data_IF_037314833916
#
_entry.id   IF_037314833916
#
_cell.length_a   1.000
_cell.length_b   1.000
_cell.length_c   1.000
_cell.angle_alpha   90.00
_cell.angle_beta   90.00
_cell.angle_gamma   90.00
#
_symmetry.space_group_name_H-M   'P 1'
#
loop_
_entity.id
_entity.type
_entity.pdbx_description
1 polymer ?
#
# COMPACT_ATOMS: atom_id res chain seq x y z
N UNK A 1 68.35 -15.39 -69.07
CA UNK A 1 67.48 -14.86 -68.46
C UNK A 1 66.56 -15.57 -67.18
N UNK A 2 66.76 -14.50 -65.89
CA UNK A 2 65.82 -15.03 -64.81
C UNK A 2 64.90 -14.21 -64.67
N UNK A 3 63.83 -15.54 -64.20
CA UNK A 3 62.43 -15.34 -64.12
C UNK A 3 62.27 -15.14 -62.51
N UNK A 4 62.46 -14.01 -61.72
CA UNK A 4 61.66 -13.39 -60.82
C UNK A 4 60.17 -13.70 -60.50
N UNK A 5 59.85 -14.75 -59.93
CA UNK A 5 58.46 -14.62 -59.29
C UNK A 5 58.37 -14.31 -58.34
N UNK A 6 57.15 -13.11 -58.17
CA UNK A 6 57.00 -12.04 -56.98
C UNK A 6 55.40 -12.94 -56.57
N UNK A 7 55.51 -13.57 -54.93
CA UNK A 7 54.88 -14.24 -54.69
C UNK A 7 54.43 -13.34 -53.91
N UNK A 8 53.15 -12.42 -54.03
CA UNK A 8 52.32 -11.51 -53.60
C UNK A 8 51.30 -12.04 -52.57
N UNK A 9 51.79 -12.21 -51.11
CA UNK A 9 51.34 -13.20 -50.03
C UNK A 9 49.50 -12.18 -49.72
N UNK A 10 48.71 -12.59 -50.01
CA UNK A 10 46.90 -11.93 -49.59
C UNK A 10 47.01 -12.62 -48.03
N UNK A 11 47.09 -11.16 -47.38
CA UNK A 11 46.48 -11.52 -46.15
C UNK A 11 45.02 -11.38 -45.61
N UNK A 12 44.20 -12.14 -45.65
CA UNK A 12 43.06 -12.13 -45.49
C UNK A 12 43.09 -11.86 -44.09
N UNK A 13 42.83 -10.93 -43.62
CA UNK A 13 42.03 -10.42 -42.20
C UNK A 13 40.87 -10.46 -42.38
N UNK A 14 40.46 -11.28 -41.59
CA UNK A 14 39.32 -11.91 -41.27
C UNK A 14 39.13 -11.28 -39.84
N UNK A 15 38.37 -10.15 -40.08
CA UNK A 15 37.79 -9.67 -38.70
C UNK A 15 36.46 -10.38 -38.52
N UNK A 16 37.01 -11.05 -37.70
CA UNK A 16 35.94 -11.19 -36.39
C UNK A 16 35.14 -10.54 -36.30
N UNK A 17 33.72 -10.17 -36.61
CA UNK A 17 32.59 -9.04 -36.20
C UNK A 17 32.28 -10.03 -35.11
N UNK A 18 32.33 -9.90 -33.99
CA UNK A 18 31.84 -9.97 -32.25
C UNK A 18 30.49 -9.19 -32.62
N UNK A 19 29.16 -10.04 -32.45
CA UNK A 19 27.94 -9.88 -32.43
C UNK A 19 27.93 -9.39 -30.84
N UNK A 20 28.24 -8.43 -30.69
CA UNK A 20 27.54 -7.46 -29.32
C UNK A 20 26.05 -7.11 -29.41
N UNK A 21 25.75 -7.35 -28.36
CA UNK A 21 24.40 -6.83 -27.69
C UNK A 21 24.91 -5.24 -27.44
N UNK A 22 23.96 -4.40 -28.02
CA UNK A 22 24.21 -3.03 -27.91
C UNK A 22 23.04 -2.96 -26.92
N UNK A 23 23.04 -1.65 -25.78
CA UNK A 23 22.40 -0.95 -25.01
C UNK A 23 22.39 0.37 -25.28
N UNK A 24 21.58 0.91 -25.44
CA UNK A 24 21.40 2.96 -25.88
C UNK A 24 20.45 3.00 -24.93
N UNK A 25 21.28 4.65 -24.84
CA UNK A 25 20.22 5.69 -23.63
C UNK A 25 18.62 5.87 -25.28
N UNK A 26 17.64 5.57 -24.93
CA UNK A 26 17.16 6.00 -26.08
C UNK A 26 16.81 7.89 -25.82
N UNK A 27 16.83 8.45 -27.07
CA UNK A 27 16.67 9.93 -27.31
C UNK A 27 15.00 9.97 -28.37
N UNK A 28 13.87 10.49 -27.56
CA UNK A 28 12.89 10.72 -28.25
C UNK A 28 12.91 11.02 -30.37
N UNK A 29 14.33 11.79 -30.52
CA UNK A 29 14.43 12.31 -31.75
C UNK A 29 15.17 10.89 -32.68
N UNK A 30 15.47 10.14 -32.12
CA UNK A 30 16.35 9.58 -32.69
C UNK A 30 15.31 7.95 -33.22
N UNK A 31 15.73 7.73 -34.67
CA UNK A 31 14.41 6.48 -35.17
C UNK A 31 15.02 5.21 -34.51
N UNK A 32 14.06 4.19 -34.04
CA UNK A 32 14.46 3.06 -33.54
C UNK A 32 14.86 1.87 -34.41
N UNK A 33 15.92 0.67 -34.34
CA UNK A 33 15.98 -0.13 -35.01
C UNK A 33 15.27 -1.14 -34.30
N UNK A 34 15.61 -2.22 -34.27
CA UNK A 34 15.07 -3.55 -33.63
C UNK A 34 15.31 -3.93 -31.83
N UNK A 35 14.74 -3.98 -31.38
CA UNK A 35 15.09 -4.25 -29.92
C UNK A 35 13.83 -4.22 -28.83
N UNK A 36 14.29 -4.43 -27.87
CA UNK A 36 13.55 -4.33 -26.34
C UNK A 36 13.84 -2.98 -25.60
N UNK A 37 12.66 -1.79 -25.39
CA UNK A 37 12.87 -1.23 -24.88
C UNK A 37 12.68 -1.04 -23.19
N UNK A 38 13.05 -0.66 -22.03
CA UNK A 38 13.15 -0.74 -20.89
C UNK A 38 13.41 0.70 -20.39
N UNK A 39 12.97 1.09 -19.19
CA UNK A 39 12.73 1.80 -18.16
C UNK A 39 13.30 1.80 -17.22
N UNK A 40 14.70 2.54 -16.68
CA UNK A 40 14.51 2.21 -14.89
C UNK A 40 13.65 3.16 -13.93
N UNK A 41 13.65 2.42 -12.44
CA UNK A 41 12.49 2.94 -11.62
C UNK A 41 12.95 3.66 -10.98
N UNK A 42 12.26 4.91 -10.32
CA UNK A 42 12.37 6.14 -9.26
C UNK A 42 11.87 5.06 -7.96
N UNK A 43 12.12 5.31 -7.36
CA UNK A 43 11.21 5.16 -5.93
C UNK A 43 10.38 5.91 -5.55
N UNK A 44 9.42 5.16 -5.81
CA UNK A 44 7.69 6.10 -5.34
C UNK A 44 7.73 5.23 -3.84
N UNK A 45 6.82 6.28 -2.91
CA UNK A 45 6.77 5.83 -1.52
C UNK A 45 5.06 6.24 -1.83
N UNK A 46 4.40 4.60 -1.41
CA UNK A 46 2.68 4.83 -0.99
C UNK A 46 2.67 4.53 0.39
N UNK A 47 2.00 5.56 0.64
CA UNK A 47 1.58 5.59 2.09
C UNK A 47 0.54 5.12 2.15
N UNK A 48 0.11 4.11 2.79
CA UNK A 48 -1.46 3.68 3.32
C UNK A 48 -1.74 4.42 4.66
N UNK A 49 -2.90 4.86 4.44
CA UNK A 49 -3.59 5.71 6.01
C UNK A 49 -4.63 5.38 6.31
N UNK A 50 -4.95 4.42 7.16
CA UNK A 50 -6.02 3.54 8.46
C UNK A 50 -6.58 5.28 8.67
N UNK A 51 -7.97 4.92 8.31
CA UNK A 51 -8.97 5.99 9.24
C UNK A 51 -10.39 5.97 9.81
N UNK A 52 -10.47 5.87 10.99
CA UNK A 52 -11.70 4.70 11.37
C UNK A 52 -12.74 6.60 11.79
N UNK A 53 -13.98 6.40 10.73
CA UNK A 53 -14.87 6.97 10.81
C UNK A 53 -15.78 6.98 12.01
N UNK A 54 -15.94 7.38 13.22
CA UNK A 54 -16.92 6.85 14.40
C UNK A 54 -18.15 7.70 14.29
N UNK A 55 -19.69 7.16 13.78
CA UNK A 55 -20.79 7.79 13.67
C UNK A 55 -21.25 7.43 15.31
N UNK A 56 -22.26 8.58 15.90
CA UNK A 56 -22.26 8.59 17.09
C UNK A 56 -23.33 9.18 16.87
N UNK A 57 -24.48 7.90 17.54
CA UNK A 57 -26.21 8.10 17.47
C UNK A 57 -26.87 8.52 18.93
N UNK A 58 -27.23 9.77 18.87
CA UNK A 58 -27.91 10.08 20.52
C UNK A 58 -29.23 8.68 20.65
N UNK A 59 -29.25 8.35 21.63
CA UNK A 59 -30.73 7.38 22.36
C UNK A 59 -31.79 8.68 21.95
N UNK A 60 -32.59 8.09 21.59
CA UNK A 60 -34.76 9.39 21.58
C UNK A 60 -34.57 9.00 22.66
N UNK A 61 -34.43 8.51 23.65
CA UNK A 61 -35.10 8.53 25.43
C UNK A 61 -33.28 9.10 26.04
N UNK A 62 -32.50 9.80 25.82
CA UNK A 62 -31.06 10.19 26.53
C UNK A 62 -31.51 10.77 27.43
N UNK A 63 -32.80 11.64 27.52
CA UNK A 63 -32.76 12.50 28.80
C UNK A 63 -33.26 11.89 30.03
N UNK A 64 -33.56 10.37 29.73
CA UNK A 64 -34.62 9.62 30.66
C UNK A 64 -33.40 8.37 31.19
N UNK A 65 -32.47 8.51 30.48
CA UNK A 65 -31.22 7.65 31.00
C UNK A 65 -30.65 7.21 32.09
N UNK A 66 -30.07 8.52 33.24
CA UNK A 66 -29.93 7.72 34.50
C UNK A 66 -31.02 8.07 35.35
N UNK A 67 -32.67 8.29 34.81
CA UNK A 67 -33.58 7.81 35.75
C UNK A 67 -34.08 6.56 35.89
N UNK A 68 -33.82 6.22 34.28
CA UNK A 68 -34.73 4.71 34.45
C UNK A 68 -33.60 3.71 34.51
N UNK A 69 -31.88 3.78 33.42
CA UNK A 69 -31.34 2.64 33.84
C UNK A 69 -30.04 3.55 34.84
N UNK A 70 -30.22 4.33 35.65
CA UNK A 70 -28.52 4.47 36.29
C UNK A 70 -27.90 4.91 35.17
N UNK A 71 -27.79 5.34 33.81
CA UNK A 71 -26.32 6.04 33.27
C UNK A 71 -26.21 7.17 33.19
N UNK A 72 -25.18 7.62 33.62
CA UNK A 72 -24.83 9.13 32.99
C UNK A 72 -23.95 9.38 31.91
N UNK A 73 -23.70 10.63 31.66
CA UNK A 73 -22.32 11.02 30.81
C UNK A 73 -22.68 10.04 29.39
N UNK A 74 -24.43 10.24 28.55
CA UNK A 74 -24.93 9.48 27.35
C UNK A 74 -24.79 10.47 26.47
N UNK A 75 -24.83 9.97 25.19
CA UNK A 75 -24.78 10.75 24.13
C UNK A 75 -26.22 11.73 23.77
N UNK A 76 -26.19 13.08 23.60
CA UNK A 76 -27.00 13.74 23.99
C UNK A 76 -27.36 14.04 22.15
N UNK A 77 -26.41 13.93 21.05
CA UNK A 77 -26.20 14.56 19.61
C UNK A 77 -26.18 13.92 18.91
N UNK A 78 -26.46 13.34 17.79
CA UNK A 78 -25.77 12.83 16.90
C UNK A 78 -24.56 13.64 16.51
N UNK A 79 -23.37 13.03 15.76
CA UNK A 79 -21.89 13.52 16.07
C UNK A 79 -21.23 12.60 14.95
N UNK A 80 -20.43 12.89 13.83
CA UNK A 80 -19.49 11.58 13.07
C UNK A 80 -17.91 12.82 13.21
N UNK A 81 -16.94 11.81 13.73
CA UNK A 81 -15.70 12.13 13.71
C UNK A 81 -14.65 11.30 13.10
N UNK A 82 -13.43 11.36 12.37
CA UNK A 82 -12.37 10.91 11.81
C UNK A 82 -11.69 10.18 13.15
N UNK A 83 -10.58 9.05 13.33
CA UNK A 83 -9.59 9.06 14.61
C UNK A 83 -8.68 8.49 13.04
N UNK A 84 -7.42 9.17 13.44
CA UNK A 84 -5.82 8.72 12.24
C UNK A 84 -5.62 7.44 12.91
N UNK A 85 -5.21 6.32 12.12
CA UNK A 85 -4.97 4.50 12.98
C UNK A 85 -3.50 4.38 12.35
N UNK A 86 -3.55 3.29 11.96
CA UNK A 86 -1.99 3.04 11.09
C UNK A 86 -1.85 3.64 9.68
N UNK A 87 -0.36 3.94 9.91
CA UNK A 87 0.30 3.87 8.37
C UNK A 87 1.20 3.13 7.94
N UNK A 88 0.99 2.62 6.88
CA UNK A 88 2.03 2.18 6.11
C UNK A 88 2.99 2.71 5.40
N UNK A 89 3.90 1.98 4.86
CA UNK A 89 4.79 2.39 3.86
C UNK A 89 4.96 1.18 2.95
N UNK A 90 4.69 1.61 1.72
CA UNK A 90 5.34 0.38 0.54
C UNK A 90 6.40 1.30 -0.54
N UNK A 91 7.18 0.69 -0.44
CA UNK A 91 7.86 1.10 -2.49
C UNK A 91 7.41 0.74 -3.37
N UNK A 92 7.14 1.18 -4.50
CA UNK A 92 6.69 1.14 -5.44
C UNK A 92 8.17 2.12 -6.39
N UNK A 93 8.59 1.21 -7.53
CA UNK A 93 8.98 1.41 -9.17
C UNK A 93 8.09 2.56 -9.38
N UNK A 94 8.38 3.38 -10.14
CA UNK A 94 7.48 4.39 -11.35
C UNK A 94 8.63 4.46 -12.32
N UNK A 95 8.32 4.18 -13.61
CA UNK A 95 9.27 4.44 -14.76
C UNK A 95 9.92 5.54 -14.84
N UNK A 96 11.00 5.93 -14.62
CA UNK A 96 12.28 7.37 -14.91
C UNK A 96 12.54 7.93 -16.21
N UNK A 97 11.66 8.41 -16.78
CA UNK A 97 11.42 9.13 -18.35
C UNK A 97 12.95 9.41 -18.74
N UNK A 98 13.59 9.85 -18.06
CA UNK A 98 14.95 10.85 -18.14
C UNK A 98 16.37 9.33 -18.12
N UNK A 99 16.17 7.84 -17.99
CA UNK A 99 16.51 6.52 -17.83
C UNK A 99 15.50 5.75 -18.35
N UNK A 100 15.46 6.09 -19.77
CA UNK A 100 15.37 4.72 -20.53
C UNK A 100 16.07 4.18 -21.56
N UNK A 101 16.10 2.81 -22.04
CA UNK A 101 17.14 2.31 -22.57
C UNK A 101 16.82 1.32 -23.22
N UNK A 102 17.40 0.79 -25.14
CA UNK A 102 17.07 -0.01 -25.51
C UNK A 102 17.95 -0.86 -25.55
N UNK A 103 17.57 -2.12 -25.70
CA UNK A 103 18.80 -3.30 -26.21
C UNK A 103 18.03 -3.82 -26.98
N UNK A 104 19.68 -3.45 -28.17
CA UNK A 104 19.12 -4.17 -29.82
C UNK A 104 20.05 -5.20 -30.05
N UNK A 105 19.22 -6.08 -30.63
CA UNK A 105 19.93 -7.45 -30.63
C UNK A 105 20.01 -7.54 -32.64
N UNK A 106 21.56 -7.75 -32.74
CA UNK A 106 22.18 -7.68 -33.87
C UNK A 106 21.79 -9.23 -34.55
N UNK A 107 21.74 -9.24 -35.70
CA UNK A 107 21.22 -10.44 -36.95
C UNK A 107 22.39 -11.63 -36.24
N UNK A 108 21.59 -12.97 -36.10
CA UNK A 108 22.63 -14.18 -36.07
C UNK A 108 23.28 -14.09 -34.40
N UNK A 109 22.41 -13.11 -33.33
CA UNK A 109 22.82 -13.56 -32.17
C UNK A 109 21.20 -14.07 -31.54
N UNK A 110 21.70 -14.81 -30.39
CA UNK A 110 20.16 -15.83 -29.55
C UNK A 110 19.17 -14.39 -28.99
N UNK A 111 18.50 -13.89 -29.84
CA UNK A 111 17.39 -12.68 -28.49
C UNK A 111 17.70 -13.09 -27.43
N UNK A 112 18.30 -12.29 -26.85
CA UNK A 112 17.80 -12.57 -24.91
C UNK A 112 15.91 -12.79 -24.80
N UNK A 113 15.58 -13.43 -23.54
CA UNK A 113 14.30 -12.85 -23.21
C UNK A 113 14.02 -12.22 -22.47
N UNK A 114 13.58 -11.09 -22.48
CA UNK A 114 13.36 -10.16 -21.58
C UNK A 114 12.00 -9.67 -21.24
N UNK A 115 11.63 -9.73 -19.62
CA UNK A 115 10.66 -10.09 -18.88
C UNK A 115 10.64 -7.84 -18.42
N UNK A 116 9.06 -7.45 -18.66
CA UNK A 116 9.27 -6.10 -18.46
C UNK A 116 7.65 -6.08 -17.33
N UNK A 117 7.34 -5.54 -16.49
CA UNK A 117 6.18 -4.76 -15.98
C UNK A 117 5.52 -4.41 -17.25
N UNK A 118 3.73 -4.11 -16.46
CA UNK A 118 3.02 -3.38 -18.20
C UNK A 118 3.50 -1.95 -18.16
N UNK A 119 4.17 -1.55 -17.05
CA UNK A 119 4.68 0.15 -16.85
C UNK A 119 6.28 0.26 -17.82
N UNK A 120 7.06 -1.28 -18.37
CA UNK A 120 7.71 -0.84 -19.05
C UNK A 120 9.45 -1.21 -17.78
N UNK A 121 9.36 -1.18 -16.63
CA UNK A 121 10.41 -1.77 -15.95
C UNK A 121 10.70 -3.26 -15.89
N UNK A 122 12.32 -3.37 -16.33
CA UNK A 122 13.29 -4.48 -15.71
C UNK A 122 12.77 -5.56 -15.10
N UNK A 123 12.35 -6.60 -15.29
CA UNK A 123 12.36 -7.72 -14.54
C UNK A 123 12.80 -9.23 -14.45
N UNK A 124 13.43 -9.33 -15.57
CA UNK A 124 13.98 -10.78 -15.51
C UNK A 124 14.79 -10.79 -17.21
N UNK A 125 15.93 -11.18 -17.28
CA UNK A 125 16.32 -11.85 -18.67
C UNK A 125 16.71 -12.96 -18.72
N UNK A 126 16.27 -13.90 -19.81
CA UNK A 126 16.15 -15.24 -19.95
C UNK A 126 15.84 -16.16 -18.80
N UNK A 127 14.95 -15.37 -18.20
CA UNK A 127 14.45 -16.27 -16.85
C UNK A 127 13.03 -15.50 -17.05
N UNK A 128 11.91 -16.75 -16.27
CA UNK A 128 10.47 -16.43 -16.29
C UNK A 128 10.60 -15.43 -14.90
N UNK A 129 9.92 -14.66 -15.18
CA UNK A 129 9.12 -13.37 -14.21
C UNK A 129 8.34 -13.80 -13.47
N UNK A 130 7.81 -14.21 -12.21
CA UNK A 130 6.97 -14.70 -11.57
C UNK A 130 7.05 -13.40 -9.88
N UNK A 131 5.91 -12.80 -10.34
CA UNK A 131 5.52 -11.47 -9.00
C UNK A 131 5.19 -12.16 -7.89
N UNK A 132 6.40 -11.43 -6.93
CA UNK A 132 5.86 -12.40 -5.63
C UNK A 132 4.66 -11.20 -5.23
N UNK A 133 3.82 -12.08 -5.10
CA UNK A 133 2.74 -11.38 -5.18
C UNK A 133 2.82 -10.89 -3.16
N UNK A 134 3.22 -10.24 -2.85
CA UNK A 134 3.39 -9.65 -1.83
C UNK A 134 2.10 -9.88 -1.68
N UNK A 135 1.62 -10.21 -0.16
CA UNK A 135 0.19 -10.75 0.06
C UNK A 135 -0.48 -9.30 0.62
N UNK A 136 -0.97 -8.56 0.03
CA UNK A 136 -1.81 -7.34 0.07
C UNK A 136 -2.46 -8.31 1.96
N UNK A 137 -1.95 -8.13 2.65
CA UNK A 137 -2.90 -8.09 4.26
C UNK A 137 -4.40 -7.63 3.40
N UNK A 138 -5.37 -8.72 3.47
CA UNK A 138 -6.63 -8.27 2.85
C UNK A 138 -6.81 -7.43 4.00
N UNK A 139 -6.97 -6.25 3.66
CA UNK A 139 -7.48 -5.08 4.25
C UNK A 139 -9.02 -5.58 5.03
N UNK A 140 -8.77 -6.51 5.98
CA UNK A 140 -9.91 -6.62 6.39
C UNK A 140 -11.17 -5.73 7.15
N UNK A 141 -12.09 -5.22 5.64
CA UNK A 141 -12.82 -4.42 5.82
C UNK A 141 -13.84 -4.99 7.20
N UNK A 142 -13.76 -4.75 8.29
CA UNK A 142 -14.27 -4.78 9.20
C UNK A 142 -15.86 -4.67 8.85
N UNK A 143 -16.03 -5.65 8.85
CA UNK A 143 -17.41 -5.37 8.65
C UNK A 143 -18.17 -4.40 9.40
N UNK A 144 -19.09 -3.35 9.08
CA UNK A 144 -19.64 -2.73 9.88
C UNK A 144 -20.18 -3.20 11.17
N UNK A 145 -20.38 -3.50 12.28
CA UNK A 145 -20.81 -4.32 13.15
C UNK A 145 -22.67 -3.41 13.10
N UNK A 146 -23.36 -4.88 12.00
CA UNK A 146 -24.96 -4.40 11.96
C UNK A 146 -25.52 -4.24 13.36
N UNK A 147 -25.68 -3.13 13.77
CA UNK A 147 -26.42 -2.66 15.27
C UNK A 147 -27.70 -2.69 14.11
N UNK A 148 -28.50 -3.84 15.23
CA UNK A 148 -30.12 -4.24 14.89
C UNK A 148 -30.66 -2.77 14.51
N UNK A 149 -31.45 -2.15 14.21
CA UNK A 149 -32.29 -0.62 13.80
C UNK A 149 -33.27 -0.95 14.88
N UNK A 150 -33.21 0.14 16.17
CA UNK A 150 -33.64 0.39 17.09
C UNK A 150 -35.71 -0.03 16.69
N UNK A 151 -35.78 0.35 15.86
CA UNK A 151 -37.62 0.23 15.23
C UNK A 151 -37.55 -1.36 15.28
N UNK A 152 -36.74 -2.05 15.12
CA UNK A 152 -37.20 -3.52 14.99
C UNK A 152 -37.79 -4.57 16.13
N UNK A 153 -37.55 -3.63 17.49
CA UNK A 153 -37.62 -4.29 18.64
C UNK A 153 -38.85 -3.26 19.36
N UNK A 154 -38.81 -2.60 18.89
CA UNK A 154 -40.34 -1.47 19.30
C UNK A 154 -41.41 -2.81 19.52
N UNK A 155 -42.22 -2.57 20.54
CA UNK A 155 -43.05 -3.38 21.01
C UNK A 155 -44.92 -2.85 20.59
N UNK A 156 -45.76 -2.93 20.45
CA UNK A 156 -47.12 -2.10 20.45
C UNK A 156 -47.09 -1.49 21.42
N UNK A 157 -46.82 -1.33 22.54
CA UNK A 157 -47.25 -1.17 23.98
C UNK A 157 -46.32 -0.15 23.57
N UNK A 158 -45.07 0.29 23.19
CA UNK A 158 -43.63 1.27 22.89
C UNK A 158 -44.78 2.32 21.99
N UNK A 159 -45.37 1.57 20.85
CA UNK A 159 -46.10 2.38 19.66
C UNK A 159 -46.94 3.71 19.99
N UNK A 160 -47.76 2.73 20.88
CA UNK A 160 -48.91 3.03 21.12
C UNK A 160 -48.85 4.44 22.48
N UNK A 161 -47.92 4.58 23.01
CA UNK A 161 -47.58 5.32 24.38
C UNK A 161 -47.71 7.03 23.07
N UNK A 162 -48.42 7.47 24.20
CA UNK A 162 -49.14 8.94 23.62
C UNK A 162 -47.92 10.09 24.05
N UNK A 163 -46.53 9.84 24.35
CA UNK A 163 -45.95 10.55 25.01
C UNK A 163 -44.00 10.18 25.05
N UNK A 164 -42.89 10.50 24.51
CA UNK A 164 -41.40 10.45 24.86
C UNK A 164 -41.71 9.81 26.29
N UNK A 165 -41.74 11.00 27.14
CA UNK A 165 -41.52 10.45 29.01
C UNK A 165 -42.52 8.58 29.19
N UNK A 166 -43.14 8.79 28.56
CA UNK A 166 -43.98 7.03 28.79
C UNK A 166 -43.60 6.30 27.51
N UNK A 167 -43.09 6.45 26.52
CA UNK A 167 -42.08 5.63 25.29
C UNK A 167 -41.06 5.12 26.29
N UNK A 168 -40.29 6.09 27.07
CA UNK A 168 -39.01 6.16 27.50
C UNK A 168 -39.08 4.99 29.17
N UNK A 169 -40.56 5.01 29.31
CA UNK A 169 -41.11 3.89 30.91
C UNK A 169 -41.38 2.67 30.32
N UNK A 170 -41.75 2.63 29.09
CA UNK A 170 -42.43 1.66 28.67
C UNK A 170 -41.00 0.48 28.36
N UNK A 171 -39.87 1.26 27.39
CA UNK A 171 -38.74 0.96 27.00
C UNK A 171 -37.59 0.29 28.53
N UNK A 172 -37.95 0.80 29.55
CA UNK A 172 -37.03 0.79 30.34
C UNK A 172 -37.66 -0.65 30.86
N UNK A 173 -39.17 -0.66 31.04
CA UNK A 173 -39.56 -2.19 31.56
C UNK A 173 -39.72 -3.19 30.92
N UNK A 174 -39.20 -3.00 29.76
CA UNK A 174 -39.09 -4.22 28.91
C UNK A 174 -37.28 -4.96 28.66
N UNK A 175 -36.58 -3.65 28.68
CA UNK A 175 -35.45 -4.03 29.26
C UNK A 175 -35.02 -4.65 30.17
N UNK A 176 -35.65 -4.16 31.28
CA UNK A 176 -35.97 -4.71 32.64
C UNK A 176 -36.23 -6.55 32.83
N UNK A 177 -37.43 -6.65 32.30
CA UNK A 177 -37.64 -7.86 31.78
C UNK A 177 -37.05 -8.76 30.92
N UNK A 178 -36.00 -8.29 29.74
CA UNK A 178 -35.57 -9.14 29.24
C UNK A 178 -34.54 -9.54 30.08
N UNK A 179 -33.41 -8.95 31.24
CA UNK A 179 -32.85 -9.08 31.88
C UNK A 179 -33.28 -10.00 32.92
N UNK A 180 -34.45 -9.71 33.50
CA UNK A 180 -34.78 -10.61 34.33
C UNK A 180 -35.31 -12.56 33.32
N UNK A 181 -35.80 -12.42 32.37
CA UNK A 181 -35.63 -13.50 31.67
C UNK A 181 -34.53 -14.30 31.17
N UNK A 182 -33.25 -13.70 31.12
CA UNK A 182 -32.17 -13.87 30.68
C UNK A 182 -31.40 -14.46 32.25
N UNK A 183 -31.55 -13.60 33.12
CA UNK A 183 -31.19 -14.51 34.37
C UNK A 183 -31.87 -15.66 34.55
N UNK A 184 -33.12 -15.67 34.51
CA UNK A 184 -34.21 -17.18 34.82
C UNK A 184 -33.40 -18.12 34.08
N UNK A 185 -33.31 -18.11 32.77
CA UNK A 185 -32.45 -19.11 31.90
C UNK A 185 -31.21 -19.71 32.42
N UNK A 186 -30.17 -18.15 33.45
CA UNK A 186 -28.83 -18.96 33.36
C UNK A 186 -29.32 -19.38 34.51
N UNK A 187 -29.89 -19.26 35.94
CA UNK A 187 -29.82 -19.70 37.02
C UNK A 187 -30.90 -21.02 37.07
N UNK A 188 -31.44 -21.70 35.88
CA UNK A 188 -32.32 -22.65 35.36
C UNK A 188 -33.79 -22.39 36.18
N UNK A 189 -34.13 -21.07 36.79
CA UNK A 189 -35.45 -21.00 37.36
C UNK A 189 -36.54 -20.61 36.11
N UNK A 190 -36.44 -20.82 34.74
CA UNK A 190 -37.31 -20.25 33.87
C UNK A 190 -37.85 -21.77 33.41
N UNK A 191 -39.85 -21.48 33.49
CA UNK A 191 -40.39 -22.59 32.93
C UNK A 191 -39.68 -23.24 32.12
N UNK A 192 -39.42 -22.73 31.08
CA UNK A 192 -39.50 -23.40 29.67
C UNK A 192 -37.71 -23.20 29.30
N UNK A 193 -37.14 -24.52 29.68
CA UNK A 193 -35.34 -24.12 29.67
C UNK A 193 -34.91 -24.54 28.22
N UNK A 194 -34.22 -23.86 27.05
CA UNK A 194 -33.87 -24.46 26.01
C UNK A 194 -33.11 -26.21 26.27
N UNK A 195 -33.73 -26.87 24.91
CA UNK A 195 -32.87 -28.28 25.33
C UNK A 195 -31.44 -28.79 25.38
N UNK A 196 -30.97 -27.62 24.51
CA UNK A 196 -29.33 -27.97 24.91
C UNK A 196 -28.36 -26.72 25.12
N UNK A 197 -27.06 -26.80 24.66
CA UNK A 197 -26.36 -25.60 24.87
C UNK A 197 -26.29 -24.69 23.68
N UNK A 198 -26.58 -25.36 22.65
CA UNK A 198 -26.47 -24.70 21.49
C UNK A 198 -27.95 -23.52 21.46
N UNK A 199 -29.02 -24.09 21.26
CA UNK A 199 -30.32 -23.70 21.26
C UNK A 199 -30.51 -22.63 22.65
N UNK A 200 -29.54 -22.54 23.77
CA UNK A 200 -29.78 -21.83 24.84
C UNK A 200 -28.97 -20.70 24.41
N UNK A 201 -27.32 -20.75 23.73
CA UNK A 201 -26.65 -19.81 23.10
C UNK A 201 -27.56 -19.22 22.50
N UNK A 202 -28.89 -19.94 21.36
CA UNK A 202 -29.42 -18.29 20.42
C UNK A 202 -30.38 -18.16 21.22
N UNK A 203 -30.95 -18.75 21.98
CA UNK A 203 -32.33 -17.39 22.70
C UNK A 203 -31.00 -16.17 23.86
N UNK A 204 -30.41 -16.68 24.60
CA UNK A 204 -29.60 -15.63 24.97
C UNK A 204 -28.72 -14.46 23.83
N UNK A 205 -28.57 -15.59 23.68
CA UNK A 205 -27.69 -13.73 22.09
C UNK A 205 -28.80 -13.19 21.60
N UNK A 206 -30.10 -13.81 21.18
CA UNK A 206 -31.22 -13.25 20.94
C UNK A 206 -31.85 -11.91 22.08
N UNK A 207 -31.91 -12.61 22.93
CA UNK A 207 -32.17 -11.47 24.27
C UNK A 207 -31.29 -10.70 24.39
N UNK A 208 -29.87 -10.71 24.26
CA UNK A 208 -29.39 -9.49 24.74
C UNK A 208 -29.08 -8.54 23.16
N UNK A 209 -29.51 -9.29 22.33
CA UNK A 209 -29.46 -8.18 21.09
C UNK A 209 -30.74 -7.21 21.37
N UNK A 210 -31.55 -7.76 21.58
CA UNK A 210 -32.68 -7.33 21.65
C UNK A 210 -32.44 -6.02 22.95
N UNK A 211 -32.17 -6.96 24.25
CA UNK A 211 -31.78 -5.62 25.21
C UNK A 211 -31.31 -4.58 24.80
N UNK A 212 -29.56 -4.90 24.14
CA UNK A 212 -28.95 -3.78 23.58
C UNK A 212 -29.69 -2.75 23.11
N UNK A 213 -30.30 -3.37 21.85
CA UNK A 213 -31.11 -2.50 20.96
C UNK A 213 -32.35 -1.17 21.50
N UNK A 214 -33.03 -1.88 22.75
CA UNK A 214 -33.49 -1.00 23.85
C UNK A 214 -32.85 -0.14 24.48
N UNK A 215 -31.64 -0.40 25.12
CA UNK A 215 -30.90 0.31 25.29
C UNK A 215 -30.25 1.06 24.78
N UNK A 216 -29.47 1.31 23.74
CA UNK A 216 -29.33 2.11 22.62
C UNK A 216 -30.17 3.54 22.87
N UNK A 217 -31.77 2.95 23.24
CA UNK A 217 -32.49 4.21 22.71
C UNK A 217 -32.35 4.89 24.04
N UNK A 218 -31.81 4.65 24.88
CA UNK A 218 -31.37 5.76 26.58
C UNK A 218 -29.89 5.99 25.74
N UNK A 219 -29.04 5.31 25.80
CA UNK A 219 -27.65 5.87 25.75
C UNK A 219 -26.72 6.06 24.75
N UNK A 220 -27.86 6.12 23.34
CA UNK A 220 -26.93 5.88 21.84
C UNK A 220 -26.55 4.53 21.44
N UNK A 221 -25.02 4.98 20.71
CA UNK A 221 -24.58 4.02 19.90
C UNK A 221 -23.96 4.37 19.10
N UNK A 222 -22.35 3.83 19.14
CA UNK A 222 -21.50 4.20 18.24
C UNK A 222 -21.57 3.21 16.64
N UNK A 223 -21.03 3.68 15.90
CA UNK A 223 -20.91 2.51 14.84
C UNK A 223 -19.30 2.94 13.95
N UNK A 224 -18.71 2.18 13.93
CA UNK A 224 -16.86 2.48 13.46
C UNK A 224 -16.86 2.02 12.29
N UNK A 225 -16.27 2.63 10.93
CA UNK A 225 -16.10 2.39 9.63
C UNK A 225 -14.86 2.63 9.84
N UNK A 226 -13.66 1.15 9.23
CA UNK A 226 -12.38 1.86 9.04
C UNK A 226 -12.48 1.80 7.38
N UNK A 227 -11.91 3.24 6.96
CA UNK A 227 -11.20 3.55 5.45
C UNK A 227 -9.73 4.07 5.69
N UNK A 228 -9.80 3.55 4.19
CA UNK A 228 -7.65 3.29 4.04
C UNK A 228 -8.14 4.33 2.44
N UNK A 229 -7.16 4.96 3.11
CA UNK A 229 -6.31 6.47 1.90
C UNK A 229 -4.95 5.58 1.39
N UNK A 230 -4.78 5.74 0.17
CA UNK A 230 -3.58 5.74 -0.54
C UNK A 230 -2.74 6.88 -0.93
N UNK A 231 -1.81 7.76 -0.40
CA UNK A 231 -0.95 8.65 -0.92
C UNK A 231 0.27 8.31 -1.42
N UNK A 232 0.97 8.86 -2.88
CA UNK A 232 2.02 8.59 -3.30
C UNK A 232 2.91 10.17 -3.25
N UNK A 233 4.13 9.79 -3.16
CA UNK A 233 4.69 10.87 -3.36
C UNK A 233 6.30 10.25 -3.65
N UNK A 234 6.42 10.67 -4.69
CA UNK A 234 8.13 10.27 -5.37
C UNK A 234 9.19 11.52 -5.31
N UNK A 235 9.90 10.97 -4.27
CA UNK A 235 10.94 11.96 -4.15
C UNK A 235 11.86 12.18 -5.25
N UNK A 236 12.51 13.53 -5.29
CA UNK A 236 13.42 13.56 -6.15
C UNK A 236 15.03 14.11 -5.21
N UNK A 237 15.11 14.28 -4.21
CA UNK A 237 16.02 14.03 -3.25
C UNK A 237 15.25 13.99 -2.09
N UNK A 238 15.99 14.26 -0.95
CA UNK A 238 15.59 14.65 0.75
C UNK A 238 14.45 15.52 1.21
N UNK A 239 13.50 14.93 1.93
CA UNK A 239 12.32 16.07 2.02
C UNK A 239 12.76 16.40 3.79
N UNK A 240 12.33 18.02 3.41
CA UNK A 240 12.41 18.32 5.24
C UNK A 240 10.97 18.61 5.48
N UNK A 241 10.18 17.59 6.06
CA UNK A 241 9.08 17.74 6.76
C UNK A 241 7.83 18.85 5.51
N UNK A 242 7.66 18.35 4.72
CA UNK A 242 6.97 18.18 3.35
C UNK A 242 5.25 17.61 4.25
N UNK A 243 4.57 18.71 3.60
CA UNK A 243 3.29 18.16 4.49
C UNK A 243 2.70 16.94 3.12
N UNK A 244 2.26 15.65 4.01
CA UNK A 244 1.78 14.55 3.15
C UNK A 244 0.65 14.87 3.23
N UNK A 245 -0.11 15.05 3.65
CA UNK A 245 -1.88 15.32 3.89
C UNK A 245 -1.86 15.95 5.21
N UNK A 246 -3.21 16.82 5.33
CA UNK A 246 -3.97 16.89 6.38
C UNK A 246 -4.84 16.08 7.01
N UNK A 247 -5.01 16.40 8.28
CA UNK A 247 -6.07 15.40 9.03
C UNK A 247 -6.74 16.35 9.90
N UNK A 248 -8.59 16.68 9.68
CA UNK A 248 -9.32 17.03 10.69
C UNK A 248 -10.16 15.87 11.66
N UNK A 249 -10.30 15.89 12.35
CA UNK A 249 -11.03 14.59 13.12
C UNK A 249 -12.56 15.29 12.93
N UNK A 250 -13.07 15.97 11.97
CA UNK A 250 -14.08 16.47 11.48
C UNK A 250 -14.53 16.22 9.87
N UNK A 251 -13.45 16.13 9.49
CA UNK A 251 -13.77 16.04 8.08
C UNK A 251 -12.83 14.79 7.13
N UNK A 252 -11.75 13.71 8.17
CA UNK A 252 -11.05 13.05 8.03
C UNK A 252 -9.61 13.65 7.23
N UNK A 253 -9.26 12.67 6.02
CA UNK A 253 -7.94 13.08 5.24
C UNK A 253 -8.15 14.08 4.67
N UNK A 254 -7.39 15.11 4.00
CA UNK A 254 -7.58 16.12 3.32
C UNK A 254 -6.19 16.30 2.34
N UNK A 255 -6.47 17.25 1.38
CA UNK A 255 -5.37 17.28 0.65
C UNK A 255 -4.52 18.20 1.24
N UNK A 256 -3.07 18.59 0.52
CA UNK A 256 -1.62 19.37 1.54
C UNK A 256 -2.47 20.51 1.33
N UNK A 257 -3.07 21.27 0.85
CA UNK A 257 -3.24 22.63 0.70
C UNK A 257 -4.34 23.19 1.57
N UNK A 258 -5.60 21.74 1.71
CA UNK A 258 -6.48 22.30 2.46
C UNK A 258 -6.03 22.71 4.41
N UNK A 259 -6.54 23.87 4.57
CA UNK A 259 -6.30 24.58 6.21
C UNK A 259 -7.11 23.77 7.45
N UNK A 260 -8.10 23.04 6.58
CA UNK A 260 -9.00 22.86 7.49
C UNK A 260 -8.39 21.86 8.40
N UNK A 261 -7.44 21.37 7.96
CA UNK A 261 -6.88 19.83 9.11
C UNK A 261 -5.47 20.41 9.61
N UNK A 262 -5.32 19.92 10.35
CA UNK A 262 -3.68 19.44 10.99
C UNK A 262 -2.77 18.61 9.64
N UNK A 263 -1.91 19.50 9.41
CA UNK A 263 -0.75 18.95 8.44
C UNK A 263 -0.08 17.64 9.25
N UNK A 264 -0.06 16.71 8.86
CA UNK A 264 0.90 15.57 8.58
C UNK A 264 2.31 15.53 8.09
N UNK A 265 3.32 15.86 8.02
CA UNK A 265 4.33 15.48 7.37
C UNK A 265 5.24 14.82 7.38
N UNK A 266 5.83 15.10 6.12
CA UNK A 266 6.96 13.36 5.35
C UNK A 266 8.26 14.09 5.44
N UNK A 267 9.38 13.20 6.13
CA UNK A 267 10.90 13.63 6.32
C UNK A 267 11.35 12.40 5.22
N UNK A 268 12.05 12.69 4.59
CA UNK A 268 12.96 11.85 4.43
C UNK A 268 14.41 11.80 4.28
N UNK A 269 15.90 11.26 4.88
CA UNK A 269 16.77 11.80 5.31
C UNK A 269 17.54 10.29 4.39
N UNK A 270 18.46 10.88 3.59
CA UNK A 270 19.58 9.96 3.44
C UNK A 270 20.47 9.06 4.27
N UNK A 271 20.45 7.86 4.31
CA UNK A 271 21.77 6.77 5.35
C UNK A 271 23.05 6.73 4.50
N UNK A 272 22.22 6.05 3.35
CA UNK A 272 23.36 6.17 2.28
C UNK A 272 23.57 7.05 1.20
N UNK A 273 24.39 7.46 0.76
CA UNK A 273 23.87 8.04 -0.38
C UNK A 273 25.61 8.04 -1.53
N UNK A 274 24.91 7.65 -2.35
CA UNK A 274 26.32 7.65 -3.43
C UNK A 274 27.00 8.67 -3.56
N UNK A 275 28.52 8.78 -3.71
CA UNK A 275 28.91 10.40 -3.81
C UNK A 275 28.64 10.90 -4.90
N UNK A 276 28.59 12.14 -5.28
CA UNK A 276 28.21 12.74 -6.59
C UNK A 276 29.69 12.24 -7.35
N UNK A 277 29.12 12.20 -8.99
CA UNK A 277 30.12 11.30 -9.72
C UNK A 277 31.34 12.19 -10.24
N UNK A 278 32.61 12.54 -10.03
CA UNK A 278 33.42 13.66 -10.46
C UNK A 278 33.52 13.45 -12.00
N UNK A 279 33.42 14.87 -12.73
CA UNK A 279 33.51 15.07 -13.88
C UNK A 279 34.30 14.18 -14.66
N UNK A 280 35.38 13.83 -14.51
CA UNK A 280 36.06 12.47 -15.29
C UNK A 280 35.72 11.50 -14.97
N UNK A 281 35.31 10.91 -13.90
CA UNK A 281 34.77 9.32 -14.05
C UNK A 281 33.38 9.52 -14.70
N UNK A 282 32.87 10.64 -14.42
CA UNK A 282 31.20 10.56 -15.70
C UNK A 282 31.84 10.74 -17.10
N UNK A 283 32.91 11.23 -17.40
CA UNK A 283 33.09 10.93 -19.20
C UNK A 283 33.66 9.66 -18.81
N UNK A 284 34.19 9.41 -18.22
CA UNK A 284 35.43 7.61 -18.65
C UNK A 284 33.80 6.89 -18.26
N UNK A 285 33.10 6.86 -17.32
CA UNK A 285 31.88 6.08 -17.40
C UNK A 285 30.74 6.21 -18.80
N UNK A 286 30.68 7.34 -19.30
CA UNK A 286 30.11 7.62 -20.67
C UNK A 286 30.83 6.60 -21.85
N UNK A 287 32.35 6.36 -21.50
CA UNK A 287 32.64 5.71 -22.45
C UNK A 287 32.77 4.20 -22.20
N UNK A 288 32.54 3.61 -21.53
CA UNK A 288 32.45 2.54 -21.14
C UNK A 288 31.31 1.30 -21.80
N UNK A 289 31.78 0.53 -22.39
CA UNK A 289 30.83 -0.07 -23.37
C UNK A 289 29.36 -0.23 -22.77
N UNK A 290 28.27 -0.26 -23.50
CA UNK A 290 27.20 0.05 -23.09
C UNK A 290 26.64 -1.26 -23.07
N UNK A 291 26.09 -1.70 -21.86
CA UNK A 291 25.62 -2.88 -21.35
C UNK A 291 24.33 -2.60 -20.86
N UNK A 292 23.54 -3.67 -20.22
CA UNK A 292 22.48 -3.71 -19.54
C UNK A 292 22.67 -2.36 -18.57
N UNK A 293 21.83 -1.42 -18.28
CA UNK A 293 22.17 -0.94 -17.50
C UNK A 293 21.06 -1.12 -15.53
N UNK A 294 21.38 -0.66 -15.02
CA UNK A 294 20.70 -1.16 -13.83
C UNK A 294 21.15 -0.02 -12.45
N UNK A 295 20.14 -0.31 -11.67
CA UNK A 295 20.20 0.91 -10.40
C UNK A 295 20.66 -0.07 -9.44
N UNK A 296 21.67 0.70 -8.58
CA UNK A 296 22.48 0.35 -7.38
C UNK A 296 22.02 1.30 -6.47
N UNK A 297 20.57 1.30 -5.63
CA UNK A 297 19.81 1.87 -4.77
C UNK A 297 20.80 2.62 -3.55
N UNK A 298 20.69 3.73 -3.00
CA UNK A 298 21.37 4.03 -1.69
C UNK A 298 20.04 3.61 -0.35
N UNK A 299 19.71 4.22 0.52
CA UNK A 299 19.36 3.75 1.94
C UNK A 299 18.93 4.32 1.70
N UNK A 300 17.60 5.46 2.29
CA UNK A 300 16.59 6.43 3.13
C UNK A 300 16.04 6.26 4.33
N UNK A 301 15.61 7.07 5.52
CA UNK A 301 15.17 7.12 6.48
C UNK A 301 13.64 7.68 6.05
N UNK A 302 12.46 7.24 6.05
CA UNK A 302 11.70 8.06 6.04
C UNK A 302 11.10 7.86 7.17
N UNK A 303 10.52 9.24 7.92
CA UNK A 303 9.46 9.40 9.40
C UNK A 303 8.64 10.05 8.60
N UNK A 304 7.23 10.04 8.99
CA UNK A 304 5.83 10.38 8.86
C UNK A 304 6.05 10.70 10.50
N UNK A 305 5.35 12.20 10.53
CA UNK A 305 4.82 12.47 11.44
C UNK A 305 3.96 13.63 11.92
N UNK A 306 2.74 13.96 13.25
CA UNK A 306 1.82 14.74 13.34
C UNK A 306 2.13 15.05 14.63
N UNK A 307 1.93 16.42 15.25
CA UNK A 307 2.12 17.32 16.35
C UNK A 307 3.25 16.75 17.04
N UNK A 308 4.15 16.76 16.01
CA UNK A 308 5.96 16.46 16.86
C UNK A 308 5.62 15.19 17.55
N UNK A 309 4.76 14.21 17.33
CA UNK A 309 5.13 12.74 17.41
C UNK A 309 5.16 11.98 16.43
N UNK A 310 5.88 11.15 15.80
CA UNK A 310 6.39 10.28 14.78
C UNK A 310 5.38 9.01 14.93
N UNK A 311 4.51 8.99 13.98
CA UNK A 311 3.87 8.32 13.69
C UNK A 311 4.15 6.86 12.89
N UNK A 312 5.11 7.11 11.86
CA UNK A 312 6.03 5.77 11.54
C UNK A 312 7.16 6.03 11.06
N UNK A 313 7.95 5.39 11.32
CA UNK A 313 9.69 5.31 10.93
C UNK A 313 10.25 4.46 9.99
N UNK A 314 10.78 4.42 9.07
CA UNK A 314 11.12 3.17 7.96
C UNK A 314 12.12 3.61 7.26
N UNK A 315 13.44 2.09 7.71
CA UNK A 315 14.57 2.46 6.51
C UNK A 315 13.96 1.44 5.18
N UNK A 316 14.35 2.55 4.08
CA UNK A 316 14.13 1.69 2.65
C UNK A 316 15.23 2.01 1.42
N UNK A 317 15.16 0.98 0.65
CA UNK A 317 16.22 1.43 -0.58
C UNK A 317 15.38 2.61 -0.95
N UNK A 318 16.44 3.84 -1.68
CA UNK A 318 15.58 4.59 -2.13
C UNK A 318 16.95 4.76 -3.88
N UNK A 319 16.15 5.18 -4.83
CA UNK A 319 17.06 4.56 -6.09
C UNK A 319 17.56 6.25 -6.72
N UNK A 320 16.96 7.21 -6.14
CA UNK A 320 16.99 8.50 -6.54
C UNK A 320 19.00 8.88 -5.26
N UNK A 321 18.90 8.47 -4.54
CA UNK A 321 20.09 7.88 -3.52
C UNK A 321 21.13 6.87 -3.78
N UNK A 322 21.25 6.70 -4.63
CA UNK A 322 21.82 5.43 -5.45
C UNK A 322 22.67 5.66 -6.95
N UNK A 323 23.34 5.06 -7.25
CA UNK A 323 24.02 5.36 -8.78
C UNK A 323 23.40 4.12 -9.80
N UNK A 324 23.46 4.35 -11.07
CA UNK A 324 23.63 3.57 -12.10
C UNK A 324 24.69 2.53 -12.47
N UNK A 325 24.69 1.51 -12.80
CA UNK A 325 25.53 0.69 -13.22
C UNK A 325 25.25 -0.26 -14.49
N UNK A 326 26.15 -0.77 -15.02
CA UNK A 326 26.29 -1.70 -16.01
C UNK A 326 26.97 -3.01 -16.43
N UNK A 327 25.93 -3.77 -16.92
CA UNK A 327 26.02 -5.07 -16.40
C UNK A 327 26.73 -5.73 -18.20
N UNK A 328 27.79 -5.68 -17.97
CA UNK A 328 29.10 -6.28 -19.47
C UNK A 328 28.01 -7.15 -20.40
N UNK A 329 27.77 -6.60 -21.83
CA UNK A 329 27.06 -7.59 -22.40
C UNK A 329 27.41 -8.98 -22.97
N UNK A 330 29.23 -9.04 -22.71
CA UNK A 330 29.88 -10.54 -22.59
C UNK A 330 29.22 -11.19 -21.95
N UNK A 331 28.00 -11.43 -20.80
CA UNK A 331 27.44 -11.99 -19.69
C UNK A 331 26.61 -12.88 -20.55
N UNK A 332 25.55 -11.66 -21.50
CA UNK A 332 24.74 -12.45 -22.31
C UNK A 332 24.63 -13.33 -23.44
N UNK A 333 26.49 -13.36 -23.71
CA UNK A 333 26.68 -14.20 -25.12
C UNK A 333 27.23 -15.50 -25.42
N UNK A 334 26.73 -16.11 -23.91
CA UNK A 334 27.17 -17.30 -24.39
C UNK A 334 26.43 -18.06 -24.33
N UNK A 335 26.10 -18.80 -25.46
CA UNK A 335 25.00 -19.32 -26.35
C UNK A 335 24.62 -20.87 -25.98
N UNK A 336 25.98 -21.51 -25.29
CA UNK A 336 25.53 -22.89 -24.81
C UNK A 336 25.18 -22.70 -22.78
N UNK A 337 25.33 -21.80 -22.51
CA UNK A 337 24.95 -21.23 -20.89
C UNK A 337 24.49 -19.77 -20.73
N UNK A 338 23.12 -19.80 -21.25
CA UNK A 338 22.75 -18.14 -21.40
C UNK A 338 22.68 -17.59 -19.88
N UNK A 339 23.11 -16.87 -19.04
CA UNK A 339 23.16 -16.53 -17.88
C UNK A 339 21.53 -15.73 -17.97
N UNK A 340 21.21 -16.20 -16.98
CA UNK A 340 19.86 -15.51 -16.69
C UNK A 340 19.96 -14.61 -15.27
N UNK A 341 18.99 -13.24 -15.51
CA UNK A 341 19.16 -12.04 -14.43
C UNK A 341 17.59 -12.09 -14.11
N UNK A 342 17.40 -11.91 -12.69
CA UNK A 342 16.28 -11.45 -12.04
C UNK A 342 16.62 -9.73 -11.77
N UNK A 343 15.36 -9.06 -11.65
CA UNK A 343 15.70 -7.87 -11.35
C UNK A 343 14.62 -7.42 -9.89
N UNK A 344 14.89 -6.44 -9.39
CA UNK A 344 13.74 -6.12 -8.21
C UNK A 344 13.01 -4.70 -8.85
N UNK A 345 11.60 -5.37 -10.08
CA UNK A 345 10.62 -4.01 -10.14
C UNK A 345 10.69 -2.58 -9.61
N UNK A 346 11.01 -2.87 -8.28
CA UNK A 346 10.71 -1.58 -7.25
C UNK A 346 11.86 -0.89 -7.37
N UNK A 347 12.92 -1.28 -7.51
CA UNK A 347 14.35 -0.67 -7.63
C UNK A 347 15.28 -0.62 -8.65
N UNK A 348 15.22 -1.41 -9.58
CA UNK A 348 15.83 -1.98 -10.78
C UNK A 348 17.24 -2.39 -10.25
N UNK A 349 17.78 -2.84 -9.28
CA UNK A 349 18.54 -3.59 -8.58
C UNK A 349 18.33 -5.07 -9.18
N UNK A 350 19.95 -5.60 -9.68
CA UNK A 350 20.12 -7.17 -9.69
C UNK A 350 19.22 -7.68 -8.05
N UNK A 351 18.20 -8.78 -8.52
CA UNK A 351 17.84 -9.75 -7.66
C UNK A 351 19.11 -10.79 -7.42
N UNK A 352 18.99 -11.45 -8.26
CA UNK A 352 19.80 -12.43 -8.70
C UNK A 352 20.78 -13.15 -10.52
N UNK A 353 21.81 -13.45 -10.24
CA UNK A 353 22.68 -14.11 -11.37
C UNK A 353 22.74 -15.14 -11.42
N UNK A 354 22.45 -16.46 -12.22
CA UNK A 354 22.37 -18.03 -12.39
C UNK A 354 22.62 -17.83 -14.04
N UNK A 355 23.60 -18.72 -13.85
CA UNK A 355 24.32 -19.69 -15.00
C UNK A 355 23.05 -21.02 -15.49
#
# INVERSE_FOLDING_TARGET
>A
MKYNILLLGLALCVATATAQTIVEKVVPTKASGNGVTYSLPKTSFIINAEVTKVTVKAGSYYRYAERYLGVKNVATEDRVYYELGKLTLTNKGVPDIDNVYRIEFKQKTVAPFVYLTRDGLICAINEEYTPEVVAEEELAQETAVQTIPPTSVYSEELLMAGSVARQAEVAAKQIYHLRESRTDILTGDADNLPPDGEAMKIVISKLEEQEKALTNLFIGYETRETLYFDVTVVPEDELDRDVLFRFSSKLGILDDDDLGGEPVYISLTAIDRAPALDPKEAEKKAKMPKGIVYNTPGRGRVEIARNNKTLLKKETPVVQFGTQETLAPVILEDKKQPVKVLFYPETGSIKKITK
#
